data_IF_298853130324
#
_entry.id   IF_298853130324
#
_cell.length_a   1.000
_cell.length_b   1.000
_cell.length_c   1.000
_cell.angle_alpha   90.00
_cell.angle_beta   90.00
_cell.angle_gamma   90.00
#
_symmetry.space_group_name_H-M   'P 1'
#
loop_
_entity.id
_entity.type
_entity.pdbx_description
1 polymer ?
#
# COMPACT_ATOMS: atom_id res chain seq x y z
N UNK A 1 18.65 17.15 8.25
CA UNK A 1 19.41 15.82 8.38
C UNK A 1 18.57 14.84 7.39
N UNK A 2 18.82 14.46 6.86
CA UNK A 2 18.07 13.14 5.85
C UNK A 2 17.06 12.10 6.28
N UNK A 3 16.29 11.75 6.06
CA UNK A 3 15.20 10.65 6.95
C UNK A 3 16.62 9.53 6.89
N UNK A 4 16.19 8.84 7.70
CA UNK A 4 17.34 7.60 7.85
C UNK A 4 16.47 6.26 8.45
N UNK A 5 16.92 5.46 7.74
CA UNK A 5 16.26 3.67 8.09
C UNK A 5 17.19 3.08 9.04
N UNK A 6 16.58 2.86 10.25
CA UNK A 6 17.30 2.42 11.65
C UNK A 6 16.44 1.01 12.04
N UNK A 7 17.28 0.48 12.18
CA UNK A 7 17.03 -1.35 12.63
C UNK A 7 15.75 -1.08 14.10
N UNK A 8 14.97 -1.78 14.19
CA UNK A 8 14.27 -2.27 15.12
C UNK A 8 14.85 -2.64 16.48
N UNK A 9 15.73 -3.91 15.95
CA UNK A 9 16.57 -4.98 17.04
C UNK A 9 17.61 -5.17 16.35
N UNK A 10 18.81 -4.89 16.67
CA UNK A 10 19.43 -4.12 18.37
C UNK A 10 18.70 -3.13 18.06
N UNK A 11 17.69 -1.76 18.74
CA UNK A 11 17.38 -0.69 18.53
C UNK A 11 18.27 0.51 17.99
N UNK A 12 17.96 1.04 16.88
CA UNK A 12 18.68 2.23 16.33
C UNK A 12 19.62 2.13 15.61
N UNK A 13 20.32 0.89 15.36
CA UNK A 13 21.33 1.10 14.63
C UNK A 13 21.34 1.65 12.93
N UNK A 14 21.72 2.16 12.49
CA UNK A 14 21.65 2.50 11.06
C UNK A 14 22.03 2.18 9.84
N UNK A 15 20.78 2.04 8.99
CA UNK A 15 20.43 0.60 8.17
C UNK A 15 21.36 1.74 6.77
N UNK A 16 20.33 2.59 6.61
CA UNK A 16 20.82 3.24 5.08
C UNK A 16 20.23 5.11 5.77
N UNK A 17 20.78 5.97 4.65
CA UNK A 17 20.03 7.48 4.43
C UNK A 17 19.08 7.24 3.12
N UNK A 18 18.31 7.96 3.17
CA UNK A 18 17.20 8.50 1.84
C UNK A 18 17.91 9.43 1.38
N UNK A 19 17.52 9.50 0.07
CA UNK A 19 17.83 10.20 -0.73
C UNK A 19 16.68 11.35 -0.66
N UNK A 20 17.11 12.34 -1.14
CA UNK A 20 16.23 13.54 -1.38
C UNK A 20 14.65 13.09 -2.42
N UNK A 21 15.04 12.15 -3.18
CA UNK A 21 13.49 11.89 -3.79
C UNK A 21 13.07 10.95 -3.39
N UNK A 22 13.26 10.07 -2.45
CA UNK A 22 12.68 8.89 -1.76
C UNK A 22 12.03 9.94 -0.46
N UNK A 23 13.01 11.13 0.12
CA UNK A 23 12.77 11.59 1.23
C UNK A 23 10.96 12.29 0.86
N UNK A 24 11.29 13.10 -0.51
CA UNK A 24 10.01 13.75 -0.77
C UNK A 24 8.67 12.77 -1.23
N UNK A 25 9.20 11.44 -1.86
CA UNK A 25 8.14 10.92 -2.04
C UNK A 25 7.27 10.51 -0.74
N UNK A 26 8.24 9.74 0.57
CA UNK A 26 7.62 9.70 1.42
C UNK A 26 6.60 10.22 2.56
N UNK A 27 7.13 11.54 2.38
CA UNK A 27 6.78 13.42 2.98
C UNK A 27 4.98 13.29 2.02
N UNK A 28 5.47 13.42 0.64
CA UNK A 28 4.40 13.50 -0.50
C UNK A 28 3.14 12.46 0.10
N UNK A 29 3.52 11.26 -0.18
CA UNK A 29 2.46 10.70 -0.01
C UNK A 29 1.71 10.15 1.43
N UNK A 30 2.81 10.00 2.67
CA UNK A 30 2.22 9.44 4.23
C UNK A 30 1.82 10.76 4.81
N UNK A 31 2.80 11.75 4.24
CA UNK A 31 2.36 13.18 4.96
C UNK A 31 1.58 14.20 4.63
N UNK A 32 1.86 14.66 3.44
CA UNK A 32 1.47 15.87 2.81
C UNK A 32 -0.79 15.48 2.35
N UNK A 33 -0.75 14.36 2.29
CA UNK A 33 -2.18 14.25 1.27
C UNK A 33 -2.27 14.80 -0.24
N UNK A 34 -1.12 15.04 -0.85
CA UNK A 34 -1.27 15.86 -1.64
C UNK A 34 -1.21 14.97 -3.07
N UNK A 35 -2.13 14.86 -3.90
CA UNK A 35 -1.52 14.18 -5.42
C UNK A 35 -0.51 14.03 -5.75
N UNK A 36 0.09 12.40 -5.28
CA UNK A 36 1.12 12.21 -6.21
C UNK A 36 1.51 11.50 -7.08
N UNK A 37 2.28 11.76 -7.98
CA UNK A 37 2.42 11.16 -9.78
C UNK A 37 2.78 9.60 -9.12
N UNK A 38 2.13 8.43 -10.32
CA UNK A 38 2.74 7.14 -10.09
C UNK A 38 3.92 6.66 -9.80
N UNK A 39 4.92 7.48 -10.24
CA UNK A 39 6.92 7.25 -9.59
C UNK A 39 6.68 7.59 -8.07
N UNK A 40 6.08 8.94 -7.64
CA UNK A 40 6.47 8.90 -5.91
C UNK A 40 5.88 7.90 -5.31
N UNK A 41 4.50 7.24 -5.77
CA UNK A 41 3.70 6.21 -4.80
C UNK A 41 4.17 5.00 -4.48
N UNK A 42 5.39 4.36 -6.20
CA UNK A 42 6.23 3.35 -6.06
C UNK A 42 7.27 3.75 -5.42
N UNK A 43 7.64 4.44 -5.56
CA UNK A 43 9.32 5.01 -4.55
C UNK A 43 8.80 4.81 -2.85
N UNK A 44 7.43 5.66 -2.62
CA UNK A 44 7.32 5.32 -0.98
C UNK A 44 6.96 4.06 -1.13
N UNK A 45 6.03 3.36 -1.69
CA UNK A 45 6.12 1.87 -1.14
C UNK A 45 6.68 0.98 -1.26
N UNK A 46 8.33 1.26 -2.45
CA UNK A 46 9.58 0.56 -2.32
C UNK A 46 10.02 0.90 -1.13
N UNK A 47 10.13 2.14 -0.67
CA UNK A 47 10.45 2.06 0.88
C UNK A 47 9.77 1.41 1.87
N UNK A 48 8.31 1.59 2.06
CA UNK A 48 7.76 0.72 3.16
C UNK A 48 7.95 -0.52 2.89
N UNK A 49 8.07 -1.29 2.07
CA UNK A 49 8.48 -2.57 1.42
C UNK A 49 9.42 -2.92 2.44
N UNK A 50 10.70 -2.64 2.12
CA UNK A 50 11.83 -2.39 2.39
C UNK A 50 11.88 -2.15 4.06
N UNK A 51 11.14 -1.06 4.79
CA UNK A 51 10.97 -0.91 6.04
C UNK A 51 10.49 -2.32 6.89
N UNK A 52 9.62 -3.16 6.17
CA UNK A 52 9.25 -4.38 6.56
C UNK A 52 9.94 -5.78 6.64
N UNK A 53 10.60 -5.34 5.26
CA UNK A 53 12.00 -6.69 5.35
C UNK A 53 12.97 -6.26 5.86
N UNK A 54 13.20 -5.78 6.18
CA UNK A 54 14.33 -5.21 7.20
C UNK A 54 14.05 -5.19 8.47
N UNK A 55 12.90 -5.08 8.78
CA UNK A 55 12.26 -4.97 10.68
C UNK A 55 13.03 -3.54 10.58
N UNK A 56 12.44 -2.18 9.72
CA UNK A 56 13.36 -1.28 10.07
C UNK A 56 11.69 0.21 10.26
N UNK A 57 12.75 1.21 11.17
CA UNK A 57 11.91 2.10 11.16
C UNK A 57 12.32 3.06 10.37
N UNK A 58 12.00 4.19 10.53
CA UNK A 58 12.07 5.63 9.83
C UNK A 58 12.12 6.35 10.41
N UNK A 59 13.02 7.11 10.91
CA UNK A 59 13.68 8.75 11.98
C UNK A 59 13.47 9.49 10.70
N UNK A 60 12.28 10.70 11.42
CA UNK A 60 12.49 11.72 11.12
C UNK A 60 13.15 12.88 11.21
N UNK A 61 13.49 13.95 10.75
CA UNK A 61 14.47 14.92 10.91
C UNK A 61 13.89 16.35 11.42
N UNK A 62 12.37 16.27 12.00
CA UNK A 62 11.77 16.96 12.32
C UNK A 62 12.51 17.58 13.69
N UNK A 63 12.36 17.02 14.77
CA UNK A 63 12.63 16.94 15.72
C UNK A 63 14.04 16.56 16.02
N UNK A 64 14.97 17.39 16.48
CA UNK A 64 16.52 16.66 16.48
C UNK A 64 16.55 16.80 17.81
N UNK A 65 17.82 15.74 18.55
CA UNK A 65 18.17 15.44 19.53
C UNK A 65 17.86 14.00 20.47
N UNK A 66 17.30 13.57 21.34
CA UNK A 66 17.48 12.43 22.33
C UNK A 66 15.99 11.50 21.76
N UNK A 67 15.15 12.32 21.39
CA UNK A 67 14.24 11.92 20.83
C UNK A 67 13.23 11.88 19.62
N UNK A 68 14.22 11.40 18.45
CA UNK A 68 14.12 11.22 17.26
C UNK A 68 12.54 11.47 17.02
N UNK A 69 11.30 11.94 16.17
CA UNK A 69 10.13 11.32 15.22
C UNK A 69 10.61 10.23 14.79
N UNK A 70 9.91 9.21 15.38
CA UNK A 70 9.88 7.61 14.30
C UNK A 70 8.37 7.04 13.88
N UNK A 71 8.65 6.40 12.63
CA UNK A 71 7.56 5.83 12.21
C UNK A 71 8.17 4.28 11.46
N UNK A 72 6.76 3.17 11.60
CA UNK A 72 6.53 2.32 11.18
C UNK A 72 6.20 2.09 9.83
N UNK A 73 6.26 0.73 9.14
CA UNK A 73 5.60 0.56 8.16
C UNK A 73 4.32 -0.47 8.75
N UNK A 74 3.08 0.02 8.38
CA UNK A 74 2.34 -1.04 8.71
C UNK A 74 1.57 -1.44 7.39
N UNK A 75 0.83 -2.74 7.90
CA UNK A 75 -0.51 -3.28 6.58
C UNK A 75 -1.21 -2.81 6.95
N UNK A 76 -2.64 -2.65 5.52
CA UNK A 76 -4.20 -2.52 6.36
C UNK A 76 -4.65 -3.64 5.86
N UNK A 77 -5.19 -4.42 6.68
CA UNK A 77 -5.53 -6.32 6.33
C UNK A 77 -6.19 -6.27 5.56
N UNK A 78 -7.18 -5.33 5.18
CA UNK A 78 -8.56 -5.40 4.43
C UNK A 78 -8.46 -5.09 3.15
N UNK A 79 -7.10 -4.04 3.04
CA UNK A 79 -6.89 -3.83 1.16
C UNK A 79 -5.55 -4.03 1.03
N UNK A 80 -4.93 -4.68 1.58
CA UNK A 80 -3.73 -4.91 1.64
C UNK A 80 -2.56 -3.70 1.34
N UNK A 81 -2.76 -2.46 1.82
CA UNK A 81 -2.26 -1.63 1.30
C UNK A 81 -1.29 -1.34 2.57
N UNK A 82 0.13 -1.09 2.49
CA UNK A 82 0.88 -0.05 3.31
C UNK A 82 1.08 0.97 3.47
N UNK A 83 1.52 1.44 4.69
CA UNK A 83 1.49 3.19 5.34
C UNK A 83 2.01 3.30 5.83
N UNK A 84 2.55 4.47 6.29
CA UNK A 84 3.53 5.01 7.12
C UNK A 84 2.49 5.12 8.26
N UNK A 85 2.81 4.66 9.76
CA UNK A 85 2.61 5.10 11.12
C UNK A 85 3.42 5.66 11.83
N UNK A 86 2.88 6.76 12.65
CA UNK A 86 3.92 7.43 13.22
C UNK A 86 3.98 6.74 14.85
N UNK A 87 5.04 6.17 15.89
CA UNK A 87 5.20 6.29 17.08
C UNK A 87 4.42 7.77 17.59
N UNK A 88 4.11 7.11 19.06
CA UNK A 88 3.41 8.43 19.90
C UNK A 88 4.71 9.57 19.98
N UNK A 89 5.42 9.84 19.44
CA UNK A 89 6.72 10.97 19.33
C UNK A 89 6.25 12.07 18.46
N UNK A 90 6.12 13.05 18.82
CA UNK A 90 5.21 14.52 18.30
C UNK A 90 6.32 14.69 17.19
N UNK A 91 5.30 15.13 16.08
CA UNK A 91 6.81 15.69 14.87
C UNK A 91 6.27 17.35 15.23
N UNK A 92 7.55 18.13 14.19
CA UNK A 92 7.84 19.17 14.19
C UNK A 92 5.89 19.89 13.85
N UNK A 93 5.74 21.30 14.48
CA UNK A 93 4.56 22.00 13.34
C UNK A 93 4.58 21.62 12.33
N UNK A 94 5.44 21.95 11.49
CA UNK A 94 5.99 22.88 9.83
C UNK A 94 6.03 21.11 9.04
N UNK A 95 6.14 19.65 10.40
CA UNK A 95 6.54 18.99 9.32
C UNK A 95 5.22 18.19 8.52
N UNK A 96 4.96 17.67 7.57
CA UNK A 96 4.62 17.07 6.74
C UNK A 96 3.74 15.71 7.29
N UNK A 97 4.96 14.75 8.19
CA UNK A 97 4.38 14.25 8.78
C UNK A 97 3.42 14.46 10.10
N UNK A 98 3.40 15.69 10.49
CA UNK A 98 2.52 16.17 11.51
C UNK A 98 1.24 15.75 11.58
N UNK A 99 1.02 14.59 12.59
CA UNK A 99 -0.63 14.53 13.07
C UNK A 99 -0.66 15.34 14.34
N UNK A 100 -1.77 16.07 14.57
CA UNK A 100 -2.40 16.75 15.59
C UNK A 100 -2.90 15.47 16.03
N UNK A 101 -2.34 15.05 17.62
CA UNK A 101 -3.22 13.65 18.33
C UNK A 101 -4.50 14.52 18.95
N UNK A 102 -5.30 15.23 18.27
CA UNK A 102 -6.93 15.31 18.60
C UNK A 102 -7.41 14.21 18.73
N UNK A 103 -8.08 13.85 19.70
CA UNK A 103 -9.23 12.95 20.68
C UNK A 103 -10.27 12.78 19.81
N UNK A 104 -10.62 12.83 18.26
CA UNK A 104 -11.38 12.91 18.09
C UNK A 104 -11.71 11.38 16.56
N UNK A 105 -12.58 10.41 17.49
CA UNK A 105 -13.40 9.34 17.11
C UNK A 105 -13.07 8.06 15.77
N UNK A 106 -12.42 8.34 15.20
CA UNK A 106 -12.47 7.80 13.34
C UNK A 106 -11.21 6.89 13.02
N UNK A 107 -10.11 7.50 13.76
CA UNK A 107 -8.97 6.47 13.65
C UNK A 107 -7.93 6.58 14.80
N UNK A 108 -7.26 5.47 15.21
CA UNK A 108 -6.27 5.43 16.55
C UNK A 108 -5.37 6.17 16.03
N UNK A 109 -4.42 6.45 17.15
CA UNK A 109 -2.86 7.62 17.22
C UNK A 109 -2.08 6.93 15.86
N UNK A 110 -2.47 5.86 15.83
CA UNK A 110 -1.21 4.65 14.63
C UNK A 110 -2.34 4.92 12.93
N UNK A 111 -3.01 5.38 12.91
CA UNK A 111 -3.66 5.35 11.78
C UNK A 111 -4.24 4.54 11.30
N UNK A 112 -4.72 3.40 12.03
CA UNK A 112 -5.97 2.10 11.85
C UNK A 112 -7.43 2.40 12.14
N UNK A 113 -8.10 2.51 11.31
CA UNK A 113 -9.92 3.68 12.03
C UNK A 113 -10.19 2.43 13.20
N UNK A 114 -10.94 3.02 13.98
CA UNK A 114 -11.47 2.88 15.47
C UNK A 114 -12.17 1.68 15.20
N UNK A 115 -13.32 1.68 13.78
CA UNK A 115 -14.22 0.66 14.00
C UNK A 115 -13.49 -0.78 13.30
N UNK A 116 -13.85 -1.21 13.98
CA UNK A 116 -13.99 -3.19 13.67
C UNK A 116 -15.00 -3.36 12.15
N UNK A 117 -13.82 -3.26 10.82
CA UNK A 117 -15.16 -3.46 10.06
C UNK A 117 -15.27 -4.92 9.83
N UNK A 118 -15.87 -5.91 11.05
CA UNK A 118 -16.11 -7.13 10.65
C UNK A 118 -17.59 -7.02 10.21
N UNK A 119 -17.38 -6.97 8.59
CA UNK A 119 -17.95 -7.03 7.74
C UNK A 119 -18.66 -8.59 8.20
N UNK A 120 -20.16 -8.77 8.74
CA UNK A 120 -20.94 -10.01 8.44
C UNK A 120 -20.88 -11.06 7.53
N UNK A 121 -19.98 -12.01 7.69
CA UNK A 121 -19.76 -13.39 6.72
C UNK A 121 -21.41 -13.81 6.06
N UNK A 122 -21.74 -13.17 4.94
CA UNK A 122 -22.38 -13.69 4.30
C UNK A 122 -22.21 -15.56 3.43
N UNK A 123 -22.64 -16.63 3.57
CA UNK A 123 -22.64 -17.51 3.12
C UNK A 123 -22.74 -17.04 1.21
N UNK A 124 -23.45 -16.29 1.06
CA UNK A 124 -23.41 -16.18 -0.75
C UNK A 124 -22.14 -15.85 -1.09
N UNK A 125 -21.49 -15.15 -0.16
CA UNK A 125 -19.72 -14.64 -0.86
C UNK A 125 -19.06 -15.50 -0.61
N UNK A 126 -19.13 -16.77 -0.41
CA UNK A 126 -18.54 -18.02 -0.20
C UNK A 126 -18.89 -18.65 -1.54
N UNK A 127 -19.66 -18.40 -2.27
CA UNK A 127 -20.17 -19.72 -3.19
C UNK A 127 -19.96 -19.02 -4.32
N UNK A 128 -18.93 -19.50 -5.37
CA UNK A 128 -19.07 -18.71 -6.73
C UNK A 128 -20.18 -18.71 -7.53
N UNK A 129 -20.08 -17.24 -7.91
CA UNK A 129 -21.50 -17.06 -8.46
C UNK A 129 -22.39 -18.03 -9.51
N UNK A 130 -23.88 -18.19 -8.97
CA UNK A 130 -24.22 -19.39 -10.36
C UNK A 130 -24.47 -19.04 -11.47
N UNK A 131 -23.24 -19.94 -12.31
CA UNK A 131 -23.58 -20.01 -13.57
C UNK A 131 -24.54 -20.39 -14.37
N UNK A 132 -25.58 -20.84 -13.53
CA UNK A 132 -27.09 -21.15 -14.19
C UNK A 132 -27.39 -20.58 -15.10
N UNK A 133 -27.18 -19.58 -15.41
CA UNK A 133 -27.49 -18.45 -16.65
C UNK A 133 -26.42 -18.16 -17.69
N UNK A 134 -24.80 -18.66 -17.48
CA UNK A 134 -23.83 -18.83 -18.34
C UNK A 134 -24.57 -19.32 -19.55
N UNK A 135 -24.77 -18.82 -20.52
CA UNK A 135 -24.73 -19.50 -22.00
C UNK A 135 -23.59 -19.31 -22.85
N UNK A 136 -23.10 -20.51 -22.60
CA UNK A 136 -22.03 -21.16 -23.65
C UNK A 136 -21.97 -20.66 -24.91
N UNK A 137 -21.84 -19.84 -25.53
CA UNK A 137 -22.14 -19.17 -27.25
C UNK A 137 -20.12 -19.63 -27.79
N UNK A 138 -20.70 -21.56 -28.03
CA UNK A 138 -19.50 -21.48 -29.31
C UNK A 138 -19.37 -21.07 -30.34
N UNK A 139 -18.11 -20.32 -30.30
CA UNK A 139 -17.66 -19.14 -31.37
C UNK A 139 -17.59 -20.43 -32.59
N UNK A 140 -18.51 -20.09 -33.45
CA UNK A 140 -17.51 -21.31 -34.98
C UNK A 140 -16.56 -20.39 -35.18
N UNK A 141 -15.48 -21.73 -35.36
CA UNK A 141 -14.62 -21.39 -36.11
C UNK A 141 -14.79 -21.28 -37.84
N UNK A 142 -14.97 -19.88 -38.06
CA UNK A 142 -14.37 -20.04 -40.14
C UNK A 142 -13.11 -20.37 -40.14
N UNK A 143 -13.03 -21.76 -40.96
CA UNK A 143 -12.26 -21.81 -41.79
C UNK A 143 -12.54 -21.89 -43.56
N UNK A 144 -12.07 -21.27 -43.80
CA UNK A 144 -12.39 -21.74 -45.57
C UNK A 144 -11.36 -22.33 -45.75
N UNK A 145 -11.25 -23.52 -46.22
CA UNK A 145 -10.18 -24.15 -47.14
C UNK A 145 -10.90 -24.28 -48.61
N UNK A 146 -10.28 -24.11 -49.40
CA UNK A 146 -10.97 -24.51 -51.15
C UNK A 146 -10.49 -26.13 -51.33
N UNK A 147 -11.04 -26.55 -52.27
CA UNK A 147 -10.93 -27.88 -52.74
C UNK A 147 -11.59 -28.88 -53.54
N UNK A 148 -11.70 -27.78 -55.18
CA UNK A 148 -12.47 -28.72 -56.36
C UNK A 148 -12.57 -30.34 -56.27
N UNK A 149 -13.74 -30.46 -56.77
CA UNK A 149 -14.04 -31.55 -58.06
C UNK A 149 -14.55 -32.96 -57.76
N UNK A 150 -15.96 -33.12 -59.08
CA UNK A 150 -16.14 -34.05 -59.56
C UNK A 150 -17.31 -34.74 -58.75
N UNK A 151 -18.51 -35.03 -59.66
CA UNK A 151 -19.60 -35.67 -60.62
C UNK A 151 -19.80 -37.05 -59.70
N UNK A 152 -21.02 -37.39 -59.80
CA UNK A 152 -21.71 -38.64 -60.30
C UNK A 152 -23.26 -38.89 -59.79
N UNK A 153 -23.54 -39.07 -60.87
CA UNK A 153 -25.40 -39.45 -60.69
C UNK A 153 -25.15 -40.98 -60.33
N UNK A 154 -26.66 -41.36 -59.33
CA UNK A 154 -27.23 -42.69 -59.38
C UNK A 154 -28.49 -41.88 -58.78
#
# INVERSE_FOLDING_TARGET
>A
MPMILVKKNPRGKVIRELSSEEETAVKTVCGLKKPATMALHNLANDILREMREYDAWLQCDCIPGDSPAMNFAALKNNTGTLYLSSFNHEHAPECPMYRQLSGNEEETSSGASRHPVSTRINYRNFLPPDDSNSVIRLQARSAYHNGESSSVHV
#
